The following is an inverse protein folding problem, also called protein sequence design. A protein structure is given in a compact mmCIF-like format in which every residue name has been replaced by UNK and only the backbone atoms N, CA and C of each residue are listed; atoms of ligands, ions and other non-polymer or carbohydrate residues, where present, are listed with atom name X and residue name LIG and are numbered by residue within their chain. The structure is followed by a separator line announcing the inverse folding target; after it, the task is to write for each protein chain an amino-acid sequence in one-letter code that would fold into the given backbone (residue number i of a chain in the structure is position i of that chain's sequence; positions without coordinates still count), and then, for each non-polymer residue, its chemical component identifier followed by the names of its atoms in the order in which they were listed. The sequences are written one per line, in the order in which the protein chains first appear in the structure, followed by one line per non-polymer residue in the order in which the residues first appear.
data_IF_739349923525
#
_entry.id   IF_739349923525
#
_cell.length_a   1.000
_cell.length_b   1.000
_cell.length_c   1.000
_cell.angle_alpha   90.00
_cell.angle_beta   90.00
_cell.angle_gamma   90.00
#
_symmetry.space_group_name_H-M   'P 1'
#
loop_
_entity.id
_entity.type
_entity.pdbx_description
1 polymer ?
#
# COMPACT_ATOMS: atom_id res chain seq x y z
N UNK A 1 5.66 -1.23 -8.77
CA UNK A 1 6.02 -1.06 -7.23
C UNK A 1 4.40 -0.88 -6.58
N UNK A 2 4.27 -1.89 -5.65
CA UNK A 2 2.93 -1.49 -5.51
C UNK A 2 3.35 -1.01 -4.15
N UNK A 3 2.15 0.39 -3.31
CA UNK A 3 2.22 0.83 -2.26
C UNK A 3 1.22 1.13 -1.68
N UNK A 4 0.99 0.67 -0.29
CA UNK A 4 -0.69 0.20 0.28
C UNK A 4 -0.48 1.37 1.39
N UNK A 5 -1.28 2.13 1.31
CA UNK A 5 -1.30 3.73 2.50
C UNK A 5 -2.46 2.80 3.29
N UNK A 6 -2.02 2.82 4.67
CA UNK A 6 -3.20 3.72 5.82
C UNK A 6 -3.96 5.50 5.73
N UNK A 7 -5.43 5.47 5.52
CA UNK A 7 -5.56 6.72 5.08
C UNK A 7 -5.56 7.57 6.35
N UNK A 8 -5.32 7.06 7.61
CA UNK A 8 -5.36 7.82 8.65
C UNK A 8 -3.70 8.11 9.38
N UNK A 9 -3.16 9.13 9.43
CA UNK A 9 -2.07 9.73 10.16
C UNK A 9 -0.88 10.26 8.89
N UNK A 10 -1.53 11.90 9.16
CA UNK A 10 -0.82 13.22 8.48
C UNK A 10 0.39 13.05 8.67
N UNK A 11 0.90 12.03 9.18
CA UNK A 11 3.02 12.18 9.35
C UNK A 11 3.38 11.26 7.91
N UNK A 12 3.12 9.98 7.54
CA UNK A 12 2.95 9.24 6.37
C UNK A 12 2.15 9.96 5.39
N UNK A 13 0.71 10.56 5.33
CA UNK A 13 0.62 10.74 4.12
C UNK A 13 0.89 12.20 3.79
N UNK A 14 1.58 12.81 4.35
CA UNK A 14 1.99 14.04 3.79
C UNK A 14 2.81 13.80 2.85
N UNK A 15 4.16 12.63 2.40
CA UNK A 15 4.75 12.69 1.62
C UNK A 15 4.21 11.67 0.34
N UNK A 16 2.78 11.23 0.31
CA UNK A 16 2.25 10.58 -0.79
C UNK A 16 2.43 11.75 -1.85
N UNK A 17 1.51 12.56 -1.82
CA UNK A 17 0.97 13.49 -3.23
C UNK A 17 2.71 13.73 -3.92
N UNK A 18 3.85 13.63 -3.27
CA UNK A 18 5.60 14.14 -3.66
C UNK A 18 6.19 12.84 -4.09
N UNK A 19 5.90 11.14 -3.46
CA UNK A 19 6.01 10.45 -3.98
C UNK A 19 5.43 9.98 -5.69
N UNK A 20 4.15 10.20 -5.32
CA UNK A 20 3.19 9.77 -6.92
C UNK A 20 3.73 10.84 -7.71
N UNK A 21 3.97 12.20 -7.73
CA UNK A 21 4.83 12.73 -8.15
C UNK A 21 6.05 12.22 -9.24
N UNK A 22 6.47 11.57 -8.46
CA UNK A 22 8.09 11.57 -8.67
C UNK A 22 8.11 9.87 -9.53
N UNK A 23 6.95 9.32 -9.34
CA UNK A 23 7.07 7.74 -9.68
C UNK A 23 6.41 8.18 -10.88
N UNK A 24 5.41 9.37 -11.34
CA UNK A 24 4.71 9.85 -12.81
C UNK A 24 6.02 10.28 -13.27
N UNK A 25 6.61 11.10 -12.98
CA UNK A 25 8.13 12.18 -13.46
C UNK A 25 9.03 10.93 -14.49
N UNK A 26 8.94 9.92 -13.63
CA UNK A 26 10.18 8.44 -13.85
C UNK A 26 9.60 7.40 -14.60
N UNK A 27 8.16 7.74 -14.91
CA UNK A 27 7.30 6.40 -15.68
C UNK A 27 7.79 5.12 -14.54
N UNK A 28 7.82 4.99 -13.68
CA UNK A 28 7.95 3.92 -12.93
C UNK A 28 6.15 3.22 -13.42
N UNK A 29 6.38 1.64 -13.14
CA UNK A 29 5.43 0.80 -12.86
C UNK A 29 5.08 1.30 -12.06
N UNK A 30 3.54 1.48 -11.34
CA UNK A 30 3.24 1.39 -9.88
C UNK A 30 1.81 1.36 -9.76
N UNK A 31 1.44 1.14 -8.95
CA UNK A 31 -0.19 0.92 -7.87
C UNK A 31 -0.07 1.61 -6.44
N UNK A 32 -0.83 2.52 -6.63
CA UNK A 32 -0.65 2.98 -4.81
C UNK A 32 -2.40 3.10 -4.60
N UNK A 33 -2.20 2.31 -3.55
CA UNK A 33 -3.68 1.98 -2.88
C UNK A 33 -3.88 2.55 -0.98
N UNK A 34 -4.81 3.36 -0.95
CA UNK A 34 -5.21 3.57 0.33
C UNK A 34 -6.34 2.84 0.74
N UNK A 35 -6.19 2.79 2.21
CA UNK A 35 -6.97 2.18 2.79
C UNK A 35 -8.03 2.82 3.79
N UNK A 36 -9.20 3.35 3.20
CA UNK A 36 -10.22 4.28 4.58
C UNK A 36 -10.44 3.56 5.98
N UNK A 37 -10.44 3.96 7.06
CA UNK A 37 -10.92 3.47 8.20
C UNK A 37 -9.64 2.56 9.20
N UNK A 38 -8.23 2.79 8.29
CA UNK A 38 -7.11 2.10 8.46
C UNK A 38 -6.15 3.05 9.05
N UNK A 39 -5.61 2.91 10.50
CA UNK A 39 -4.58 3.64 10.44
C UNK A 39 -3.29 2.86 10.94
N UNK A 40 -2.14 3.85 11.05
CA UNK A 40 -0.58 3.00 11.06
C UNK A 40 -0.66 2.03 12.72
N UNK A 41 -0.20 1.09 12.32
CA UNK A 41 0.11 -0.25 11.73
C UNK A 41 -1.24 -1.23 11.44
N UNK A 42 -1.73 -0.89 10.72
CA UNK A 42 -3.09 -1.66 10.01
C UNK A 42 -3.04 -3.18 9.79
N UNK A 43 -1.94 -3.55 9.26
CA UNK A 43 -1.42 -5.32 8.81
C UNK A 43 -0.60 -5.94 10.02
N UNK A 44 -0.26 -5.38 11.51
CA UNK A 44 0.18 -5.74 12.76
C UNK A 44 -0.99 -6.23 13.23
N UNK A 45 -1.14 -7.62 13.16
CA UNK A 45 -2.16 -9.07 13.33
C UNK A 45 -2.22 -9.00 15.12
N UNK A 46 -1.04 -8.48 16.09
CA UNK A 46 -0.50 -8.49 17.37
C UNK A 46 -0.87 -7.42 17.85
N UNK A 47 -1.55 -6.49 17.19
CA UNK A 47 -1.60 -4.88 17.39
C UNK A 47 -3.26 -4.59 17.83
N UNK A 48 -3.56 -3.37 18.06
CA UNK A 48 -5.03 -2.89 18.85
C UNK A 48 -5.59 -2.22 17.23
N UNK A 49 -4.19 -1.95 16.44
CA UNK A 49 -4.71 -0.98 15.60
C UNK A 49 -5.43 -2.04 13.85
N UNK A 50 -4.96 -3.31 14.32
CA UNK A 50 -5.60 -4.51 12.90
C UNK A 50 -6.23 -4.31 12.56
N UNK A 51 -6.42 -4.14 11.49
CA UNK A 51 -7.75 -4.07 10.68
C UNK A 51 -7.57 -5.51 9.68
N UNK A 52 -7.96 -6.61 9.54
CA UNK A 52 -8.30 -7.97 9.07
C UNK A 52 -8.58 -7.81 7.93
N UNK A 53 -10.10 -6.79 7.40
CA UNK A 53 -10.34 -6.53 6.14
C UNK A 53 -9.29 -5.78 4.85
N UNK A 54 -8.26 -5.13 5.69
CA UNK A 54 -7.40 -4.16 5.11
C UNK A 54 -6.05 -4.70 5.19
N UNK A 55 -5.81 -5.70 5.74
CA UNK A 55 -4.63 -6.57 6.13
C UNK A 55 -4.11 -7.46 4.83
N UNK A 56 -6.12 -7.90 4.42
CA UNK A 56 -6.18 -9.07 3.95
C UNK A 56 -5.60 -8.41 2.36
N UNK A 57 -6.75 -7.72 1.88
CA UNK A 57 -6.28 -7.07 0.80
C UNK A 57 -5.24 -6.23 0.56
N UNK A 58 -4.27 -6.28 1.50
CA UNK A 58 -2.70 -5.88 0.87
C UNK A 58 -2.00 -6.82 0.66
N UNK A 59 -2.40 -8.29 1.26
CA UNK A 59 -1.84 -9.77 1.51
C UNK A 59 -2.17 -9.94 0.08
N UNK A 60 -3.32 -10.28 -0.70
CA UNK A 60 -3.79 -10.57 -2.18
C UNK A 60 -3.23 -9.88 -3.37
N UNK A 61 -3.42 -8.06 -3.00
CA UNK A 61 -2.81 -7.47 -3.98
C UNK A 61 -0.75 -7.53 -4.36
N UNK A 62 -0.42 -8.24 -2.87
CA UNK A 62 0.77 -8.22 -3.05
C UNK A 62 1.09 -9.19 -3.42
N UNK A 63 0.08 -10.68 -3.55
CA UNK A 63 0.73 -11.93 -4.33
C UNK A 63 0.10 -12.15 -5.85
N UNK A 64 -0.93 -10.88 -6.00
CA UNK A 64 -1.07 -10.34 -7.76
C UNK A 64 -0.11 -9.95 -8.29
N UNK A 65 1.02 -8.55 -7.59
CA UNK A 65 1.78 -8.00 -7.75
C UNK A 65 2.94 -8.96 -7.95
N UNK A 66 3.24 -10.17 -7.64
CA UNK A 66 4.16 -10.25 -7.86
C UNK A 66 3.85 -11.88 -8.76
N UNK A 67 2.95 -12.40 -8.88
CA UNK A 67 2.77 -12.95 -9.81
C UNK A 67 2.46 -12.27 -11.41
N UNK A 68 2.23 -10.92 -10.76
CA UNK A 68 2.32 -10.02 -12.41
C UNK A 68 3.84 -9.70 -13.06
N UNK A 69 4.64 -9.82 -11.97
CA UNK A 69 6.01 -9.27 -11.94
C UNK A 69 7.35 -10.31 -11.70
N UNK A 70 7.17 -11.36 -11.18
CA UNK A 70 8.22 -12.22 -11.11
C UNK A 70 8.06 -13.82 -11.43
N UNK A 71 6.84 -14.03 -11.80
CA UNK A 71 6.72 -15.17 -12.26
C UNK A 71 6.74 -15.15 -13.91
N UNK A 72 7.49 -15.06 -14.08
CA UNK A 72 7.69 -15.17 -15.82
C UNK A 72 6.94 -16.55 -16.67
N UNK A 73 6.33 -15.63 -17.86
CA UNK A 73 5.88 -16.52 -18.62
C UNK A 73 6.65 -17.20 -19.54
#
# INVERSE_FOLDING_TARGET
MLVCYAREGARINGGVPSLEAELMAQQKDYKLVTYPGAGHPFFNDTGSRYRPDSAEAVWMRSLDWFEDHLMGT
#
